data_IF_982173038959
#
_entry.id   IF_982173038959
#
_cell.length_a   1.000
_cell.length_b   1.000
_cell.length_c   1.000
_cell.angle_alpha   90.00
_cell.angle_beta   90.00
_cell.angle_gamma   90.00
#
_symmetry.space_group_name_H-M   'P 1'
#
loop_
_entity.id
_entity.type
_entity.pdbx_description
1 polymer ?
#
# COMPACT_ATOMS: atom_id res chain seq x y z
N UNK A 1 11.98 -4.91 -10.76
CA UNK A 1 11.68 -6.17 -9.79
C UNK A 1 11.30 -5.82 -8.68
N UNK A 2 10.25 -6.86 -8.16
CA UNK A 2 10.29 -6.51 -6.82
C UNK A 2 11.17 -7.10 -5.88
N UNK A 3 11.16 -5.99 -4.60
CA UNK A 3 11.99 -6.78 -4.03
C UNK A 3 11.38 -7.17 -2.94
N UNK A 4 12.22 -8.57 -2.25
CA UNK A 4 11.14 -9.04 -1.24
C UNK A 4 10.93 -8.43 -0.08
N UNK A 5 11.72 -7.50 0.11
CA UNK A 5 11.54 -6.84 1.81
C UNK A 5 10.16 -5.76 1.37
N UNK A 6 9.78 -5.72 0.12
CA UNK A 6 8.77 -4.31 0.48
C UNK A 6 7.59 -4.53 1.16
N UNK A 7 7.37 -3.84 1.62
CA UNK A 7 5.83 -3.95 2.27
C UNK A 7 4.50 -3.60 1.61
N UNK A 8 4.03 -3.97 1.40
CA UNK A 8 2.57 -3.54 0.19
C UNK A 8 1.38 -3.12 1.22
N UNK A 9 0.99 -2.04 1.45
CA UNK A 9 -0.29 -1.57 2.05
C UNK A 9 -1.49 -1.58 1.56
N UNK A 10 -2.72 -2.00 1.73
CA UNK A 10 -3.86 -2.29 0.96
C UNK A 10 -4.82 -0.85 1.78
N UNK A 11 -5.23 0.00 0.59
CA UNK A 11 -6.17 1.19 1.03
C UNK A 11 -5.68 2.44 1.50
N UNK A 12 -5.85 3.26 0.67
CA UNK A 12 -5.10 4.65 1.06
C UNK A 12 -5.94 5.31 1.79
N UNK A 13 -6.90 5.11 2.44
CA UNK A 13 -7.40 6.34 3.50
C UNK A 13 -6.68 6.62 4.86
N UNK A 14 -6.97 7.34 5.58
CA UNK A 14 -5.95 7.71 6.84
C UNK A 14 -5.34 6.80 7.76
N UNK A 15 -5.20 5.75 8.04
CA UNK A 15 -4.56 4.77 8.62
C UNK A 15 -3.67 4.32 7.57
N UNK A 16 -4.14 4.43 6.10
CA UNK A 16 -3.16 3.49 5.21
C UNK A 16 -2.24 4.50 5.07
N UNK A 17 -2.57 5.79 4.81
CA UNK A 17 -1.36 7.44 4.79
C UNK A 17 -0.96 7.19 5.93
N UNK A 18 -0.90 6.72 7.37
CA UNK A 18 -0.15 6.58 8.59
C UNK A 18 0.77 6.18 9.02
N UNK A 19 0.49 4.35 7.95
CA UNK A 19 1.39 3.29 7.54
C UNK A 19 2.34 3.89 7.24
N UNK A 20 1.97 4.65 6.20
CA UNK A 20 3.03 4.75 4.84
C UNK A 20 3.92 5.97 5.61
N UNK A 21 3.32 7.09 6.49
CA UNK A 21 4.10 7.76 6.85
C UNK A 21 4.66 6.98 7.97
N UNK A 22 4.58 6.40 8.16
CA UNK A 22 5.79 5.69 9.41
C UNK A 22 6.74 4.71 8.77
N UNK A 23 6.49 4.18 7.48
CA UNK A 23 7.19 3.67 6.47
C UNK A 23 8.78 3.85 5.97
N UNK A 24 8.09 5.07 5.61
CA UNK A 24 8.90 6.12 5.12
C UNK A 24 10.14 6.34 6.09
N UNK A 25 9.24 6.78 7.22
CA UNK A 25 10.63 7.92 8.28
C UNK A 25 11.25 6.22 8.78
N UNK A 26 10.88 4.65 8.65
CA UNK A 26 12.13 3.75 9.01
C UNK A 26 12.67 3.28 8.09
N UNK A 27 12.73 3.66 6.48
CA UNK A 27 13.05 3.56 5.46
C UNK A 27 12.74 2.18 5.06
N UNK A 28 11.20 1.73 5.45
CA UNK A 28 11.05 0.46 4.98
C UNK A 28 10.22 0.70 3.36
N UNK A 29 10.86 -0.10 2.07
CA UNK A 29 10.28 0.41 0.97
C UNK A 29 8.53 -0.16 0.82
N UNK A 30 8.30 0.52 0.17
CA UNK A 30 6.25 0.43 0.67
C UNK A 30 5.81 0.07 -1.11
N UNK A 31 4.65 -0.64 -1.22
CA UNK A 31 3.98 -0.45 -2.24
C UNK A 31 2.89 -0.07 -1.80
N UNK A 32 1.69 0.95 -2.53
CA UNK A 32 0.59 1.03 -1.88
C UNK A 32 -0.69 0.25 -2.71
N UNK A 33 -1.74 -0.18 -2.32
CA UNK A 33 -2.73 -1.13 -3.67
C UNK A 33 -3.91 -0.17 -3.14
N UNK A 34 -4.64 -0.29 -4.20
CA UNK A 34 -6.08 1.03 -3.41
C UNK A 34 -6.64 -0.22 -4.42
N UNK A 35 -8.07 -0.66 -4.19
CA UNK A 35 -9.34 -0.51 -5.06
C UNK A 35 -9.87 0.52 -6.37
N UNK A 36 -10.01 1.33 -5.30
CA UNK A 36 -10.77 2.49 -5.73
C UNK A 36 -9.72 3.22 -6.02
N UNK A 37 -9.86 4.14 -6.72
CA UNK A 37 -9.11 5.35 -7.55
C UNK A 37 -8.69 6.03 -6.36
N UNK A 38 -7.24 6.29 -6.51
CA UNK A 38 -6.48 6.92 -5.47
C UNK A 38 -6.91 8.60 -5.55
N UNK A 39 -6.84 9.73 -4.39
CA UNK A 39 -7.36 10.77 -4.96
C UNK A 39 -5.86 11.83 -5.31
N UNK A 40 -6.39 13.16 -6.07
CA UNK A 40 -4.81 13.61 -6.15
C UNK A 40 -3.82 14.15 -5.54
N UNK A 41 -4.39 14.48 -4.30
CA UNK A 41 -3.85 14.88 -3.40
C UNK A 41 -2.43 13.87 -2.79
N UNK A 42 -3.21 12.60 -2.68
CA UNK A 42 -2.06 11.57 -2.10
C UNK A 42 -1.38 10.87 -3.09
N UNK A 43 -2.41 11.06 -4.31
CA UNK A 43 -1.13 10.49 -5.24
C UNK A 43 0.68 11.28 -5.57
N UNK A 44 -0.43 12.83 -4.93
CA UNK A 44 0.64 13.60 -4.94
C UNK A 44 2.01 13.49 -4.20
N UNK A 45 1.35 13.03 -2.79
CA UNK A 45 2.30 12.74 -1.62
C UNK A 45 2.77 11.68 -1.98
N UNK A 46 2.43 10.42 -2.48
CA UNK A 46 3.11 9.10 -3.18
C UNK A 46 4.52 9.66 -3.99
N UNK A 47 3.92 9.97 -5.46
CA UNK A 47 4.80 10.29 -6.05
C UNK A 47 6.13 11.13 -5.38
N UNK A 48 5.77 12.28 -4.87
CA UNK A 48 6.90 12.95 -3.32
C UNK A 48 7.91 12.46 -3.14
N UNK A 49 7.33 11.21 -2.43
CA UNK A 49 7.96 10.12 -1.88
C UNK A 49 8.49 9.59 -2.42
N UNK A 50 8.46 8.87 -3.45
CA UNK A 50 9.03 7.71 -4.56
C UNK A 50 8.27 6.52 -4.04
N UNK A 51 6.95 6.50 -3.95
CA UNK A 51 6.61 5.73 -3.58
C UNK A 51 5.32 4.79 -4.64
N UNK A 52 5.82 3.67 -5.05
CA UNK A 52 5.21 2.99 -6.11
C UNK A 52 3.64 2.69 -5.24
N UNK A 53 2.31 2.82 -6.25
CA UNK A 53 1.38 2.74 -6.14
C UNK A 53 0.38 2.14 -7.41
N UNK A 54 -1.14 1.85 -6.64
CA UNK A 54 -1.72 0.99 -8.10
C UNK A 54 -2.88 1.41 -7.60
N UNK A 55 -4.08 1.79 -8.44
CA UNK A 55 -5.31 1.96 -8.30
C UNK A 55 -6.34 1.54 -8.88
N UNK A 56 -7.45 1.54 -8.84
CA UNK A 56 -8.86 1.01 -9.20
C UNK A 56 -8.35 -0.54 -9.49
N UNK A 57 -7.79 -1.13 -8.44
CA UNK A 57 -7.75 -2.93 -8.07
C UNK A 57 -6.56 -3.15 -7.80
N UNK A 58 -6.43 -4.76 -7.53
CA UNK A 58 -5.34 -5.18 -6.89
C UNK A 58 -4.56 -5.73 -7.48
N UNK A 59 -3.31 -6.03 -7.99
CA UNK A 59 -1.97 -6.74 -8.65
C UNK A 59 -1.97 -7.79 -7.56
N UNK A 60 -2.20 -8.86 -7.83
CA UNK A 60 -2.36 -9.94 -6.84
C UNK A 60 -0.63 -10.93 -7.05
N UNK A 61 0.14 -10.90 -7.89
CA UNK A 61 0.98 -10.88 -8.03
C UNK A 61 2.05 -9.92 -7.37
N UNK A 62 1.65 -8.97 -7.55
CA UNK A 62 2.95 -7.94 -6.39
C UNK A 62 2.58 -7.81 -5.28
N UNK A 63 1.48 -7.78 -4.88
CA UNK A 63 1.53 -8.57 -3.32
C UNK A 63 1.61 -8.95 -2.39
N UNK A 64 1.37 -10.62 -3.39
CA UNK A 64 2.02 -11.96 -2.76
C UNK A 64 3.09 -12.22 -2.33
N UNK A 65 4.01 -11.41 -3.58
CA UNK A 65 5.50 -11.27 -3.47
C UNK A 65 5.52 -10.67 -2.44
N UNK A 66 5.38 -9.39 -1.64
CA UNK A 66 5.83 -8.30 -0.49
C UNK A 66 5.74 -9.43 0.26
N UNK A 67 7.00 -8.95 1.31
CA UNK A 67 7.37 -9.81 2.08
C UNK A 67 6.16 -9.53 3.49
N UNK A 68 5.28 -8.08 3.33
CA UNK A 68 4.29 -8.13 4.64
C UNK A 68 3.14 -7.48 3.88
N UNK A 69 1.88 -8.04 4.30
CA UNK A 69 0.80 -6.93 3.47
C UNK A 69 0.16 -6.44 5.11
N UNK A 70 -0.06 -4.82 4.96
CA UNK A 70 -0.23 -4.23 6.07
C UNK A 70 -1.78 -3.88 5.27
N UNK A 71 -3.22 -4.06 6.42
CA UNK A 71 -4.36 -4.00 5.97
C UNK A 71 -4.62 -2.58 6.86
N UNK A 72 -5.33 -1.59 5.95
CA UNK A 72 -6.25 -0.33 6.17
C UNK A 72 -7.44 -0.81 6.58
N UNK A 73 -7.59 0.10 8.23
CA UNK A 73 -8.99 -0.60 9.06
C UNK A 73 -9.88 -0.54 8.09
N UNK A 74 -9.85 0.70 7.03
CA UNK A 74 -10.90 0.91 6.20
C UNK A 74 -11.47 -0.24 5.69
N UNK A 75 -10.16 -1.56 5.23
CA UNK A 75 -10.55 -2.74 4.31
C UNK A 75 -11.52 -3.60 5.31
N UNK A 76 -12.50 -4.64 4.67
CA UNK A 76 -12.74 -5.83 6.05
C UNK A 76 -11.11 -6.57 5.55
N UNK A 77 -10.93 -6.75 7.40
CA UNK A 77 -10.09 -7.53 7.76
C UNK A 77 -10.43 -8.82 7.17
N UNK A 78 -11.70 -9.17 6.80
CA UNK A 78 -12.09 -10.84 6.49
C UNK A 78 -12.26 -10.99 5.18
N UNK A 79 -11.25 -9.86 4.24
CA UNK A 79 -11.11 -10.23 2.63
C UNK A 79 -10.00 -10.46 2.49
N UNK A 80 -8.74 -10.22 3.59
CA UNK A 80 -7.56 -10.03 2.74
C UNK A 80 -6.71 -11.16 3.75
N UNK A 81 -7.25 -11.66 4.95
CA UNK A 81 -6.67 -13.03 5.59
C UNK A 81 -6.77 -14.10 5.00
N UNK A 82 -7.68 -14.69 4.33
CA UNK A 82 -7.25 -15.70 3.30
C UNK A 82 -6.23 -15.95 2.26
N UNK A 83 -5.84 -14.91 2.43
CA UNK A 83 -4.48 -14.69 1.28
C UNK A 83 -3.75 -15.83 1.44
#
# INVERSE_FOLDING_TARGET
MIKKEMTTILGSGLSGIGAIKLAIKKNIPIYLSDHSIISNDTKEFLLKNNIKFEEDGHNWDIISNSKEIVISPGISAKMVIKH
#
